data_IF_098815559780
#
_entry.id   IF_098815559780
#
_cell.length_a   1.000
_cell.length_b   1.000
_cell.length_c   1.000
_cell.angle_alpha   90.00
_cell.angle_beta   90.00
_cell.angle_gamma   90.00
#
_symmetry.space_group_name_H-M   'P 1'
#
loop_
_entity.id
_entity.type
_entity.pdbx_description
1 polymer ?
#
# COMPACT_ATOMS: atom_id res chain seq x y z
N UNK A 1 5.08 -6.97 -52.39
CA UNK A 1 5.92 -6.32 -51.38
C UNK A 1 5.62 -6.51 -50.16
N UNK A 2 4.67 -6.95 -49.60
CA UNK A 2 4.18 -6.62 -48.24
C UNK A 2 3.77 -7.63 -47.00
N UNK A 3 4.70 -8.80 -47.31
CA UNK A 3 4.30 -10.27 -46.40
C UNK A 3 5.36 -10.04 -44.96
N UNK A 4 6.74 -9.41 -45.55
CA UNK A 4 8.23 -8.92 -44.82
C UNK A 4 8.15 -7.87 -43.33
N UNK A 5 6.61 -7.19 -43.12
CA UNK A 5 6.90 -6.29 -42.22
C UNK A 5 5.80 -6.95 -40.71
N UNK A 6 4.89 -8.20 -40.94
CA UNK A 6 4.90 -9.12 -39.91
C UNK A 6 4.81 -9.84 -39.00
N UNK A 7 6.49 -9.83 -39.05
CA UNK A 7 7.52 -10.74 -38.14
C UNK A 7 8.03 -10.01 -36.99
N UNK A 8 8.25 -8.58 -37.08
CA UNK A 8 9.03 -7.88 -36.11
C UNK A 8 8.58 -7.92 -34.89
N UNK A 9 7.18 -7.75 -34.44
CA UNK A 9 6.92 -8.45 -33.16
C UNK A 9 7.11 -9.61 -33.04
N UNK A 10 7.97 -9.66 -32.29
CA UNK A 10 8.71 -11.48 -31.66
C UNK A 10 7.67 -10.72 -30.00
N UNK A 11 7.18 -11.64 -29.42
CA UNK A 11 5.62 -11.70 -28.50
C UNK A 11 7.28 -11.13 -27.25
N UNK A 12 7.69 -9.86 -27.14
CA UNK A 12 8.73 -9.86 -26.08
C UNK A 12 8.60 -10.94 -24.87
N UNK A 13 9.67 -11.68 -24.27
CA UNK A 13 9.44 -11.98 -23.39
C UNK A 13 9.54 -11.73 -22.17
N UNK A 14 8.50 -11.88 -20.99
CA UNK A 14 8.79 -11.45 -19.91
C UNK A 14 10.50 -11.37 -18.93
N UNK A 15 11.03 -10.09 -18.74
CA UNK A 15 12.20 -9.85 -18.47
C UNK A 15 12.29 -10.85 -16.86
N UNK A 16 13.98 -11.61 -16.91
CA UNK A 16 14.24 -12.46 -15.48
C UNK A 16 14.31 -12.11 -14.53
N UNK A 17 14.32 -10.47 -14.32
CA UNK A 17 13.89 -9.41 -13.21
C UNK A 17 12.47 -9.61 -13.08
N UNK A 18 11.44 -9.97 -13.73
CA UNK A 18 10.00 -9.64 -13.73
C UNK A 18 9.64 -11.24 -13.15
N UNK A 19 9.86 -11.88 -13.53
CA UNK A 19 9.61 -13.45 -13.43
C UNK A 19 9.96 -13.98 -12.11
N UNK A 20 11.76 -13.46 -11.76
CA UNK A 20 12.15 -13.55 -10.44
C UNK A 20 11.03 -12.96 -9.15
N UNK A 21 11.04 -11.36 -9.55
CA UNK A 21 10.50 -10.51 -8.75
C UNK A 21 8.73 -11.46 -8.65
N UNK A 22 8.05 -12.01 -9.17
CA UNK A 22 7.37 -12.50 -9.39
C UNK A 22 6.63 -13.78 -8.64
N UNK A 23 8.11 -14.69 -8.29
CA UNK A 23 8.30 -15.75 -8.15
C UNK A 23 8.43 -15.52 -6.21
N UNK A 24 9.41 -14.14 -6.03
CA UNK A 24 9.66 -14.11 -4.81
C UNK A 24 8.31 -13.02 -4.10
N UNK A 25 7.79 -12.11 -4.84
CA UNK A 25 6.01 -12.03 -4.62
C UNK A 25 5.44 -12.79 -4.15
N UNK A 26 5.14 -14.07 -4.70
CA UNK A 26 3.93 -15.17 -4.91
C UNK A 26 4.29 -15.70 -3.84
N UNK A 27 5.59 -16.19 -3.19
CA UNK A 27 6.19 -17.43 -2.22
C UNK A 27 6.17 -16.81 -0.50
N UNK A 28 5.62 -15.55 -0.61
CA UNK A 28 6.14 -15.10 0.47
C UNK A 28 4.75 -14.17 1.34
N UNK A 29 4.32 -14.06 2.14
CA UNK A 29 3.09 -13.38 2.87
C UNK A 29 3.43 -11.98 2.80
N UNK A 30 4.84 -11.52 1.75
CA UNK A 30 4.72 -10.24 1.23
C UNK A 30 3.72 -9.17 0.87
N UNK A 31 2.97 -9.62 0.38
CA UNK A 31 1.77 -9.38 -0.79
C UNK A 31 0.13 -9.03 0.32
N UNK A 32 0.12 -10.13 1.25
CA UNK A 32 -0.98 -10.13 2.34
C UNK A 32 -0.57 -8.69 3.04
N UNK A 33 0.96 -8.88 4.11
CA UNK A 33 1.22 -7.76 4.59
C UNK A 33 1.36 -6.39 4.17
N UNK A 34 1.43 -6.38 2.70
CA UNK A 34 1.79 -4.97 2.12
C UNK A 34 0.05 -4.31 1.96
N UNK A 35 -0.90 -5.31 1.96
CA UNK A 35 -2.15 -5.14 1.52
C UNK A 35 -3.00 -4.29 3.27
N UNK A 36 -2.19 -4.81 3.70
CA UNK A 36 -2.95 -4.48 5.50
C UNK A 36 -1.90 -3.56 5.81
N UNK A 37 -0.82 -2.93 5.48
CA UNK A 37 -0.21 -1.87 5.74
C UNK A 37 -0.48 -0.66 5.14
N UNK A 38 -1.29 -0.98 3.54
CA UNK A 38 -1.59 0.05 2.92
C UNK A 38 -3.21 0.37 3.05
N UNK A 39 -4.19 -0.47 3.58
CA UNK A 39 -5.46 -0.59 4.42
C UNK A 39 -5.01 0.50 5.32
N UNK A 40 -4.37 0.11 6.31
CA UNK A 40 -4.31 0.60 7.79
C UNK A 40 -3.75 2.26 7.26
N UNK A 41 -3.04 2.37 6.51
CA UNK A 41 -2.15 3.93 5.89
C UNK A 41 -3.35 4.97 5.43
N UNK A 42 -4.48 4.02 4.55
CA UNK A 42 -5.51 4.74 4.10
C UNK A 42 -6.67 5.07 5.13
N UNK A 43 -6.94 4.46 6.31
CA UNK A 43 -7.79 4.84 7.51
C UNK A 43 -6.68 6.10 8.42
N UNK A 44 -5.59 6.15 8.45
CA UNK A 44 -5.39 7.11 9.20
C UNK A 44 -4.41 8.18 8.82
N UNK A 45 -4.17 8.48 7.02
CA UNK A 45 -3.87 9.42 6.40
C UNK A 45 -5.31 10.34 6.51
N UNK A 46 -4.91 11.67 6.47
CA UNK A 46 -6.19 12.61 5.99
C UNK A 46 -5.46 13.02 4.88
N UNK A 47 -5.97 13.14 3.44
CA UNK A 47 -5.55 13.60 2.59
C UNK A 47 -5.44 14.65 2.37
N UNK A 48 -5.82 15.72 2.85
CA UNK A 48 -6.14 17.05 3.07
C UNK A 48 -5.06 17.61 3.64
N UNK A 49 -4.77 17.19 5.09
CA UNK A 49 -3.96 17.98 6.34
C UNK A 49 -2.76 17.06 6.50
N UNK A 50 -2.74 16.27 6.15
CA UNK A 50 -1.38 15.31 5.61
C UNK A 50 0.13 15.83 4.86
N UNK A 51 1.06 15.67 5.34
CA UNK A 51 2.47 16.17 4.58
C UNK A 51 2.75 14.49 4.21
N UNK A 52 2.86 14.16 2.44
CA UNK A 52 3.56 12.80 2.60
C UNK A 52 4.72 13.52 1.67
N UNK A 53 5.83 12.95 1.79
CA UNK A 53 7.34 13.21 1.42
C UNK A 53 7.74 11.56 0.70
N UNK A 54 8.20 11.83 -0.41
CA UNK A 54 8.89 11.02 -1.04
C UNK A 54 10.39 10.92 -1.57
N UNK A 55 11.34 10.34 -1.05
CA UNK A 55 12.88 10.52 -1.17
C UNK A 55 13.49 10.92 -3.09
N UNK A 56 12.32 9.94 -3.54
CA UNK A 56 12.40 9.95 -5.19
C UNK A 56 12.33 11.24 -6.30
N UNK A 57 11.36 12.41 -5.37
CA UNK A 57 11.05 13.66 -5.71
C UNK A 57 11.86 14.69 -5.39
N UNK A 58 12.58 15.34 -6.30
CA UNK A 58 13.60 16.71 -6.18
C UNK A 58 12.92 17.93 -5.50
N UNK A 59 11.55 17.97 -4.94
CA UNK A 59 11.03 18.63 -4.50
C UNK A 59 10.68 17.75 -3.11
N UNK A 60 10.87 16.62 -2.59
CA UNK A 60 10.89 15.82 -1.80
C UNK A 60 9.59 15.65 -1.35
N UNK A 61 8.18 16.32 -2.16
CA UNK A 61 6.48 16.47 -1.23
C UNK A 61 5.58 15.96 -2.49
N UNK A 62 5.10 14.62 -1.69
CA UNK A 62 3.93 14.89 -2.63
C UNK A 62 2.99 16.08 -2.98
N UNK A 63 2.42 16.16 -4.31
CA UNK A 63 2.05 17.53 -4.08
C UNK A 63 0.56 16.80 -3.97
N UNK A 64 -0.60 15.71 -4.54
CA UNK A 64 -1.84 15.54 -3.95
C UNK A 64 -1.90 13.96 -3.77
N UNK A 65 -2.09 14.01 -2.30
CA UNK A 65 -1.80 12.69 -1.77
C UNK A 65 -3.03 11.72 -1.93
N UNK A 66 -4.52 12.16 -2.82
CA UNK A 66 -5.49 11.53 -3.93
C UNK A 66 -4.75 10.18 -4.51
N UNK A 67 -4.20 11.28 -5.19
CA UNK A 67 -3.50 10.77 -6.58
C UNK A 67 -2.47 10.24 -5.88
N UNK A 68 -1.70 10.09 -5.06
CA UNK A 68 -0.29 9.04 -4.72
C UNK A 68 -1.52 8.00 -4.09
N UNK A 69 -2.08 7.64 -2.58
CA UNK A 69 -2.94 6.86 -2.88
C UNK A 69 -3.69 5.99 -3.85
N UNK A 70 -4.43 6.85 -4.56
CA UNK A 70 -5.15 6.10 -6.17
C UNK A 70 -3.95 5.49 -7.23
N UNK A 71 -2.72 6.18 -7.24
CA UNK A 71 -1.08 5.42 -8.32
C UNK A 71 -1.24 3.80 -7.25
N UNK A 72 -1.17 3.87 -5.74
CA UNK A 72 -1.02 2.76 -4.78
C UNK A 72 -1.86 1.85 -5.00
N UNK A 73 -3.07 1.94 -4.92
CA UNK A 73 -4.10 1.18 -4.94
C UNK A 73 -3.75 0.49 -6.27
N UNK A 74 -3.91 1.45 -7.36
CA UNK A 74 -3.91 0.83 -9.09
C UNK A 74 -2.52 0.01 -9.16
N UNK A 75 -1.43 -0.16 -8.40
CA UNK A 75 0.03 -1.06 -8.24
C UNK A 75 -0.81 -2.45 -7.97
N UNK A 76 -0.77 -2.04 -6.19
CA UNK A 76 -1.13 -3.10 -5.45
C UNK A 76 -1.91 -3.65 -6.37
N UNK A 77 -3.31 -3.37 -6.95
CA UNK A 77 -4.01 -4.21 -7.94
C UNK A 77 -3.73 -4.91 -8.56
N UNK A 78 -2.47 -4.66 -9.76
CA UNK A 78 -1.91 -5.47 -10.62
C UNK A 78 -1.12 -6.31 -10.31
N UNK A 79 -0.50 -5.97 -9.39
CA UNK A 79 0.43 -7.53 -8.80
C UNK A 79 -0.50 -7.92 -7.86
N UNK A 80 -1.65 -8.02 -7.37
CA UNK A 80 -2.32 -9.19 -6.55
C UNK A 80 -2.77 -9.75 -7.83
N UNK A 81 -3.47 -9.06 -8.88
CA UNK A 81 -3.92 -9.59 -10.05
C UNK A 81 -3.02 -10.51 -11.06
N UNK A 82 -1.58 -10.52 -10.91
CA UNK A 82 -0.69 -10.89 -11.70
C UNK A 82 -0.76 -12.44 -10.82
N UNK A 83 0.03 -11.70 -9.42
CA UNK A 83 0.05 -13.25 -8.53
C UNK A 83 -1.23 -14.46 -8.27
N UNK A 84 -2.35 -13.55 -8.21
CA UNK A 84 -3.50 -14.64 -8.37
C UNK A 84 -4.12 -15.59 -9.25
N UNK A 85 -3.27 -14.74 -10.27
CA UNK A 85 -4.07 -15.05 -12.38
C UNK A 85 -2.49 -16.51 -12.31
N UNK A 86 -0.94 -16.28 -11.58
CA UNK A 86 0.11 -16.95 -11.89
C UNK A 86 0.58 -16.42 -13.26
N UNK A 87 0.43 -15.10 -13.44
CA UNK A 87 0.85 -14.95 -14.68
C UNK A 87 1.75 -13.21 -14.57
N UNK A 88 2.91 -13.64 -14.31
CA UNK A 88 3.60 -11.92 -14.31
C UNK A 88 3.38 -11.30 -15.60
N UNK A 89 3.97 -9.96 -15.81
CA UNK A 89 3.80 -8.96 -16.74
C UNK A 89 5.04 -8.50 -16.49
N UNK A 90 5.51 -7.52 -17.93
CA UNK A 90 6.62 -7.37 -18.38
C UNK A 90 7.94 -6.41 -17.65
N UNK A 91 6.66 -5.21 -16.98
CA UNK A 91 7.01 -4.27 -15.69
C UNK A 91 6.76 -4.41 -14.57
N UNK A 92 6.24 -5.89 -13.81
CA UNK A 92 6.18 -6.66 -13.12
C UNK A 92 7.68 -6.12 -11.75
N UNK A 93 8.81 -5.98 -11.82
CA UNK A 93 9.55 -5.99 -11.30
C UNK A 93 9.56 -4.17 -11.16
N UNK A 94 9.42 -3.58 -12.29
CA UNK A 94 9.45 -1.97 -11.82
C UNK A 94 7.82 -1.65 -11.17
N UNK A 95 7.02 -2.37 -11.41
CA UNK A 95 5.93 -2.19 -10.17
C UNK A 95 5.85 -2.55 -8.70
N UNK A 96 7.04 -3.61 -8.42
CA UNK A 96 7.62 -4.03 -7.43
C UNK A 96 8.23 -3.08 -6.42
N UNK A 97 9.14 -2.86 -7.39
CA UNK A 97 10.40 -1.05 -6.84
C UNK A 97 9.20 0.07 -6.88
N UNK A 98 8.47 0.27 -7.57
CA UNK A 98 7.97 1.25 -7.07
C UNK A 98 7.20 1.68 -5.91
N UNK A 99 6.29 0.37 -5.94
CA UNK A 99 5.60 0.20 -4.23
C UNK A 99 6.35 0.03 -3.74
N UNK A 100 7.76 -0.58 -3.02
CA UNK A 100 9.20 -0.52 -2.08
C UNK A 100 8.92 1.22 -2.09
N UNK A 101 9.00 2.18 -2.78
CA UNK A 101 9.32 3.76 -3.09
C UNK A 101 7.78 4.32 -1.95
N UNK A 102 6.76 3.52 -2.38
CA UNK A 102 5.55 4.30 -2.06
C UNK A 102 5.26 3.46 -0.55
N UNK A 103 5.60 2.81 -0.26
CA UNK A 103 5.91 2.36 1.01
C UNK A 103 7.06 2.65 2.10
N UNK A 104 8.06 3.47 1.27
CA UNK A 104 8.78 4.39 2.08
C UNK A 104 8.87 5.82 2.62
N UNK A 105 7.57 6.18 1.83
CA UNK A 105 5.98 7.48 2.09
C UNK A 105 5.73 7.37 3.09
N UNK A 106 4.64 5.87 3.36
CA UNK A 106 4.12 5.62 4.53
C UNK A 106 5.16 5.57 5.70
N UNK A 107 6.62 4.86 5.94
CA UNK A 107 7.23 4.35 6.73
C UNK A 107 7.83 6.38 7.18
N UNK A 108 7.94 7.30 6.54
CA UNK A 108 8.27 8.19 6.94
C UNK A 108 6.95 9.13 7.42
N UNK A 109 5.68 8.95 6.55
CA UNK A 109 4.62 9.76 7.18
C UNK A 109 4.10 9.16 8.79
N UNK A 110 4.67 7.80 9.37
CA UNK A 110 4.20 7.25 10.43
C UNK A 110 5.54 7.26 11.13
N UNK A 111 6.59 7.57 11.20
CA UNK A 111 7.37 8.38 11.73
C UNK A 111 7.19 9.78 12.02
N UNK A 112 7.04 10.11 11.40
CA UNK A 112 6.51 11.68 11.34
C UNK A 112 5.11 12.07 12.58
N UNK A 113 3.99 10.99 12.26
CA UNK A 113 3.17 11.49 12.82
C UNK A 113 3.30 10.98 14.28
N UNK A 114 4.52 9.76 14.71
CA UNK A 114 4.51 9.02 16.27
C UNK A 114 5.47 10.44 16.75
N UNK A 115 6.25 11.01 15.90
CA UNK A 115 7.28 12.11 16.51
C UNK A 115 6.74 13.05 17.04
N UNK A 116 5.15 13.34 16.35
CA UNK A 116 4.55 14.71 16.44
C UNK A 116 3.50 14.34 17.94
N UNK A 117 3.52 13.11 18.10
CA UNK A 117 2.41 12.59 18.81
C UNK A 117 0.71 12.20 18.21
N UNK A 118 1.11 12.17 17.24
CA UNK A 118 -0.05 11.51 15.84
C UNK A 118 -1.43 12.41 15.77
N UNK A 119 -0.86 13.87 15.84
CA UNK A 119 -1.79 15.41 15.58
C UNK A 119 -2.61 14.38 14.51
N UNK A 120 -2.46 14.06 13.60
CA UNK A 120 -4.23 13.73 12.64
C UNK A 120 -4.92 12.71 13.27
N UNK A 121 -4.29 11.63 14.07
CA UNK A 121 -5.11 10.64 14.63
C UNK A 121 -5.55 11.38 15.89
N UNK A 122 -5.45 12.13 16.54
CA UNK A 122 -5.76 12.93 17.65
C UNK A 122 -7.01 13.96 17.55
N UNK A 123 -7.06 14.36 16.38
CA UNK A 123 -7.37 15.21 15.62
C UNK A 123 -9.09 14.48 15.22
N UNK A 124 -8.75 13.71 14.67
CA UNK A 124 -9.81 12.69 14.10
C UNK A 124 -10.46 11.90 15.65
N UNK A 125 -10.05 11.16 16.27
CA UNK A 125 -10.44 11.28 17.88
C UNK A 125 -11.41 12.14 18.55
N UNK A 126 -10.79 13.17 18.54
CA UNK A 126 -11.53 14.18 19.19
C UNK A 126 -13.15 14.56 18.01
N UNK A 127 -13.11 14.59 17.32
CA UNK A 127 -14.08 15.15 16.50
C UNK A 127 -14.71 13.28 16.56
N UNK A 128 -14.49 12.63 16.65
CA UNK A 128 -15.62 11.13 16.98
C UNK A 128 -16.19 11.48 18.19
N UNK A 129 -15.66 12.71 18.95
CA UNK A 129 -16.46 12.12 20.55
C UNK A 129 -17.31 13.64 19.95
N UNK A 130 -17.71 14.25 18.85
CA UNK A 130 -18.92 14.93 19.08
C UNK A 130 -20.45 14.15 18.85
N UNK A 131 -21.13 14.91 18.98
CA UNK A 131 -22.76 14.25 19.24
C UNK A 131 -23.39 13.49 18.15
N UNK A 132 -23.30 14.93 16.62
CA UNK A 132 -23.25 13.94 15.77
C UNK A 132 -22.55 13.87 15.02
N UNK A 133 -20.95 13.44 15.29
CA UNK A 133 -19.93 12.02 14.49
C UNK A 133 -21.27 11.02 14.33
N UNK A 134 -20.08 10.35 13.20
CA UNK A 134 -20.74 9.19 12.92
C UNK A 134 -20.90 8.14 13.82
N UNK A 135 -19.87 7.94 14.13
CA UNK A 135 -19.77 7.15 15.29
C UNK A 135 -20.42 7.26 16.76
N UNK A 136 -20.44 8.41 16.95
CA UNK A 136 -21.68 8.48 18.19
C UNK A 136 -23.22 8.45 18.07
N UNK A 137 -23.89 8.74 16.37
CA UNK A 137 -24.80 8.37 15.43
C UNK A 137 -24.88 6.52 15.39
N UNK A 138 -23.84 5.97 15.35
CA UNK A 138 -23.87 4.58 14.91
C UNK A 138 -24.01 3.90 16.78
N UNK A 139 -23.27 4.74 17.58
CA UNK A 139 -23.50 4.30 18.93
C UNK A 139 -25.08 4.11 19.79
N UNK A 140 -25.61 5.30 19.40
CA UNK A 140 -27.09 5.66 19.83
C UNK A 140 -28.08 4.92 19.08
N UNK A 141 -27.89 4.60 17.41
CA UNK A 141 -28.96 3.69 16.87
C UNK A 141 -28.68 2.13 17.31
N UNK A 142 -27.41 1.62 17.34
CA UNK A 142 -26.87 0.23 18.34
C UNK A 142 -28.11 0.44 19.64
N UNK A 143 -27.47 1.41 20.70
CA UNK A 143 -28.53 1.51 21.73
C UNK A 143 -29.67 1.77 22.05
N UNK A 144 -30.47 2.13 21.18
CA UNK A 144 -31.73 2.19 20.55
C UNK A 144 -32.70 0.45 19.91
N UNK A 145 -31.37 -0.18 19.62
CA UNK A 145 -32.02 -1.52 18.78
C UNK A 145 -32.31 -0.87 17.67
N UNK A 146 -32.54 -0.10 16.88
CA UNK A 146 -33.20 0.19 15.49
C UNK A 146 -32.22 -0.71 14.43
N UNK A 147 -31.00 -1.16 14.77
CA UNK A 147 -30.28 -1.79 13.76
C UNK A 147 -30.25 -3.61 14.28
N UNK A 148 -30.72 -4.27 13.68
CA UNK A 148 -30.48 -6.09 14.22
C UNK A 148 -29.33 -6.49 14.13
N UNK A 149 -28.35 -5.73 12.92
CA UNK A 149 -26.82 -6.08 12.68
C UNK A 149 -26.79 -4.79 11.75
N UNK A 150 -24.83 -4.76 11.74
CA UNK A 150 -24.59 -3.53 11.60
C UNK A 150 -24.36 -3.70 10.02
N UNK A 151 -24.42 -2.45 9.05
CA UNK A 151 -24.38 -2.74 7.85
C UNK A 151 -22.75 -2.36 7.24
N UNK A 152 -22.60 -2.41 5.81
CA UNK A 152 -21.45 -1.88 5.65
C UNK A 152 -20.53 -0.74 5.59
N UNK A 153 -21.77 0.48 5.99
CA UNK A 153 -21.31 1.64 6.22
C UNK A 153 -20.58 1.67 7.58
N UNK A 154 -21.64 1.35 8.72
CA UNK A 154 -21.32 1.09 10.28
C UNK A 154 -19.97 0.23 10.60
N UNK A 155 -19.50 -0.82 9.74
CA UNK A 155 -18.55 -1.48 9.91
C UNK A 155 -16.88 -0.63 9.62
N UNK A 156 -17.44 0.36 8.48
CA UNK A 156 -16.49 1.14 7.87
C UNK A 156 -16.08 2.21 9.27
N UNK A 157 -17.14 2.66 9.35
CA UNK A 157 -16.93 3.50 10.92
C UNK A 157 -16.49 3.10 12.00
N UNK A 158 -16.81 1.82 12.14
CA UNK A 158 -16.21 0.75 13.87
C UNK A 158 -14.51 0.82 13.21
N UNK A 159 -14.51 0.45 11.75
CA UNK A 159 -12.85 0.00 11.59
C UNK A 159 -12.11 1.13 11.33
N UNK A 160 -12.43 2.07 10.76
CA UNK A 160 -11.59 3.65 10.42
C UNK A 160 -11.04 3.55 12.23
N UNK A 161 -12.59 3.93 13.03
CA UNK A 161 -11.72 4.19 14.67
C UNK A 161 -10.98 3.57 15.32
N UNK A 162 -11.75 2.49 15.25
CA UNK A 162 -10.71 1.09 15.79
C UNK A 162 -9.08 1.36 15.35
N UNK A 163 -8.70 1.24 14.30
CA UNK A 163 -7.30 1.33 13.31
C UNK A 163 -6.81 3.24 14.26
N UNK A 164 -7.58 4.16 14.30
CA UNK A 164 -7.15 5.11 14.65
C UNK A 164 -7.28 5.29 16.38
N UNK A 165 -7.96 4.43 16.81
CA UNK A 165 -7.63 4.52 18.19
C UNK A 165 -5.86 3.49 18.30
N UNK A 166 -5.99 2.74 18.00
CA UNK A 166 -4.89 1.83 17.99
C UNK A 166 -3.69 1.88 17.10
N UNK A 167 -3.84 3.46 16.92
CA UNK A 167 -2.91 4.12 15.72
C UNK A 167 -1.38 3.91 16.80
N UNK A 168 -1.07 3.81 17.37
CA UNK A 168 0.24 4.00 17.98
C UNK A 168 0.69 2.43 17.67
N UNK A 169 0.06 1.35 17.92
CA UNK A 169 0.43 0.16 17.89
C UNK A 169 0.40 -0.28 16.44
N UNK A 170 -0.52 -0.12 15.46
CA UNK A 170 -0.69 -0.17 14.34
C UNK A 170 0.64 0.45 13.28
N UNK A 171 0.93 1.90 13.41
CA UNK A 171 1.94 2.29 13.11
C UNK A 171 3.31 1.68 13.41
N UNK A 172 3.43 0.93 14.14
CA UNK A 172 5.15 0.33 15.02
C UNK A 172 4.96 -1.44 14.16
N UNK A 173 3.89 -1.42 14.19
CA UNK A 173 3.50 -3.03 13.55
C UNK A 173 4.23 -2.58 11.89
N UNK A 174 3.42 -1.93 11.23
CA UNK A 174 3.65 -1.68 9.68
C UNK A 174 5.34 -0.80 9.36
N UNK A 175 5.37 -0.02 10.59
CA UNK A 175 7.07 0.09 10.33
C UNK A 175 7.86 -0.70 10.04
N UNK A 176 7.75 -1.93 11.10
CA UNK A 176 8.89 -3.01 10.97
C UNK A 176 8.52 -4.03 9.41
N UNK A 177 7.72 -4.10 9.21
CA UNK A 177 7.07 -5.01 7.84
C UNK A 177 7.63 -4.11 7.03
N UNK A 178 7.26 -2.63 6.79
CA UNK A 178 7.67 -2.18 5.86
C UNK A 178 9.48 -1.88 5.86
N UNK A 179 9.91 -1.77 6.75
CA UNK A 179 11.63 -2.11 7.28
C UNK A 179 12.18 -3.57 6.36
N UNK A 180 11.31 -4.60 6.90
CA UNK A 180 11.38 -5.88 6.22
C UNK A 180 11.23 -5.74 4.83
N UNK A 181 10.14 -5.44 4.14
CA UNK A 181 9.90 -5.89 2.58
C UNK A 181 10.77 -5.05 1.72
N UNK A 182 11.42 -3.47 2.19
CA UNK A 182 12.09 -2.67 1.63
C UNK A 182 13.76 -2.97 1.16
N UNK A 183 13.75 -3.73 2.40
CA UNK A 183 14.79 -4.38 2.22
C UNK A 183 15.10 -5.06 1.80
N UNK A 184 14.43 -5.91 1.14
CA UNK A 184 14.69 -7.72 0.39
C UNK A 184 15.08 -6.91 -1.66
N UNK A 185 15.43 -7.69 -2.10
CA UNK A 185 16.19 -7.33 -3.22
C UNK A 185 14.72 -7.82 -4.46
N UNK A 186 14.01 -8.53 -4.16
CA UNK A 186 13.14 -9.04 -4.92
C UNK A 186 13.66 -9.71 -6.32
N UNK A 187 14.87 -10.24 -6.33
CA UNK A 187 15.66 -10.64 -7.31
C UNK A 187 15.98 -11.71 -6.69
N UNK A 188 16.58 -12.82 -7.26
CA UNK A 188 17.29 -13.76 -7.32
C UNK A 188 19.00 -13.78 -6.87
N UNK A 189 19.53 -14.82 -5.86
CA UNK A 189 21.02 -14.65 -6.01
C UNK A 189 21.66 -15.88 -7.17
N UNK A 190 22.29 -14.75 -7.77
CA UNK A 190 22.87 -15.32 -9.05
C UNK A 190 24.73 -15.76 -8.73
N UNK A 191 25.23 -15.07 -7.46
CA UNK A 191 26.68 -14.90 -7.42
C UNK A 191 27.45 -16.15 -7.78
N UNK A 192 26.85 -16.85 -7.76
CA UNK A 192 27.48 -18.85 -8.33
C UNK A 192 27.27 -19.08 -9.79
N UNK A 193 26.65 -18.15 -10.67
CA UNK A 193 26.34 -18.04 -11.91
C UNK A 193 27.19 -17.18 -12.75
N UNK A 194 28.53 -17.44 -13.35
CA UNK A 194 29.96 -16.71 -13.69
C UNK A 194 29.40 -15.77 -14.84
N UNK A 195 28.37 -16.58 -16.08
CA UNK A 195 28.31 -15.85 -16.73
C UNK A 195 26.12 -14.75 -17.12
N UNK A 196 26.06 -14.96 -15.67
CA UNK A 196 24.82 -14.53 -15.61
C UNK A 196 24.99 -12.68 -15.40
N UNK A 197 23.69 -12.31 -16.29
CA UNK A 197 23.86 -11.31 -16.84
C UNK A 197 22.30 -10.91 -16.84
N UNK A 198 21.23 -9.45 -16.22
CA UNK A 198 20.07 -9.30 -16.33
C UNK A 198 20.30 -8.47 -17.56
N UNK A 199 21.13 -8.17 -18.22
CA UNK A 199 21.28 -7.18 -19.96
C UNK A 199 21.40 -8.49 -20.88
#
# INVERSE_FOLDING_TARGET
MQAKLLSFFKKQSIPKTSQEAFDILASFDDLSNIEKIVFHFKQLVNTEKSVLNSHALSNGRISDNKEFINGLDERLKRLKDAVNEGKPYQSFYGDVCRLKEDLQVILGYYQSQIKRNQPIVREYLRNTQYRDSDLAILASSIAAEDTSLLDEQDSKVLTKYSINFCAPSIMKEDIEKIGQIVQKSFLADHRHEPEFSYM
#
